data_IF_320932260387
#
_entry.id   IF_320932260387
#
_cell.length_a   1.000
_cell.length_b   1.000
_cell.length_c   1.000
_cell.angle_alpha   90.00
_cell.angle_beta   90.00
_cell.angle_gamma   90.00
#
_symmetry.space_group_name_H-M   'P 1'
#
loop_
_entity.id
_entity.type
_entity.pdbx_description
1 polymer ?
#
# COMPACT_ATOMS: atom_id res chain seq x y z
N UNK A 1 4.70 4.65 -1.13
CA UNK A 1 3.26 6.10 -0.88
C UNK A 1 3.03 6.31 0.35
N UNK A 2 2.91 5.56 1.24
CA UNK A 2 2.40 5.49 2.73
C UNK A 2 3.17 6.54 3.38
N UNK A 3 4.36 6.51 3.16
CA UNK A 3 5.23 7.92 3.67
C UNK A 3 4.63 9.82 3.21
N UNK A 4 4.60 9.50 2.09
CA UNK A 4 4.11 10.70 1.45
C UNK A 4 2.49 10.85 1.95
N UNK A 5 2.28 9.84 1.74
CA UNK A 5 0.24 9.95 2.41
C UNK A 5 0.36 10.45 4.08
N UNK A 6 1.37 10.10 4.56
CA UNK A 6 1.06 10.50 5.90
C UNK A 6 1.86 11.63 6.04
N UNK A 7 2.85 12.62 5.49
CA UNK A 7 3.78 13.83 5.72
C UNK A 7 3.36 14.75 4.84
N UNK A 8 2.86 14.41 3.79
CA UNK A 8 2.45 15.08 2.89
C UNK A 8 1.24 15.07 1.71
N UNK A 9 0.06 14.80 2.45
CA UNK A 9 -0.54 13.92 1.35
C UNK A 9 -1.38 14.99 0.38
N UNK A 10 -1.38 16.64 0.84
CA UNK A 10 -2.02 17.61 -0.47
C UNK A 10 -0.83 17.41 -1.80
N UNK A 11 0.65 17.26 -1.36
CA UNK A 11 1.58 16.68 -2.44
C UNK A 11 1.33 15.87 -3.11
N UNK A 12 0.95 14.47 -2.67
CA UNK A 12 -0.02 13.94 -3.59
C UNK A 12 -0.76 13.82 -4.30
N UNK A 13 -2.06 14.72 -3.86
CA UNK A 13 -3.07 15.17 -4.64
C UNK A 13 -2.58 15.55 -5.86
N UNK A 14 -1.83 16.14 -5.80
CA UNK A 14 -1.59 17.46 -6.90
C UNK A 14 -0.60 16.50 -7.85
N UNK A 15 -0.07 15.42 -7.14
CA UNK A 15 0.77 14.95 -8.30
C UNK A 15 0.02 13.77 -9.13
N UNK A 16 -1.25 13.58 -8.47
CA UNK A 16 -2.30 12.56 -9.25
C UNK A 16 -3.08 13.18 -9.80
N UNK A 17 -3.35 14.50 -9.97
CA UNK A 17 -4.29 15.66 -10.32
C UNK A 17 -5.81 15.37 -9.48
N UNK A 18 -5.53 14.30 -8.37
CA UNK A 18 -6.82 14.42 -7.53
C UNK A 18 -7.36 15.27 -6.88
N UNK A 19 -8.77 14.79 -6.87
CA UNK A 19 -9.48 16.14 -5.64
C UNK A 19 -8.73 16.16 -4.44
N UNK A 20 -8.86 17.26 -3.44
CA UNK A 20 -8.50 17.56 -2.26
C UNK A 20 -9.22 16.92 -0.92
N UNK A 21 -10.38 16.76 -1.25
CA UNK A 21 -11.36 15.70 -0.76
C UNK A 21 -10.71 14.58 0.05
N UNK A 22 -11.22 14.34 1.76
CA UNK A 22 -10.70 13.31 2.39
C UNK A 22 -8.97 12.97 2.69
N UNK A 23 -8.39 14.28 2.32
CA UNK A 23 -7.18 13.99 3.17
C UNK A 23 -6.63 13.56 4.31
N UNK A 24 -7.85 13.55 5.29
CA UNK A 24 -7.27 13.22 6.85
C UNK A 24 -7.09 11.52 6.92
N UNK A 25 -8.42 10.85 5.75
CA UNK A 25 -8.08 9.67 5.34
C UNK A 25 -7.28 9.09 4.65
N UNK A 26 -6.63 9.83 3.97
CA UNK A 26 -5.32 9.46 2.94
C UNK A 26 -3.92 9.43 3.89
N UNK A 27 -4.11 10.61 5.31
CA UNK A 27 -3.17 10.79 6.13
C UNK A 27 -2.92 9.60 7.15
N UNK A 28 -4.27 8.59 7.36
CA UNK A 28 -4.72 8.02 8.30
C UNK A 28 -4.61 6.41 7.67
N UNK A 29 -4.46 6.14 5.97
CA UNK A 29 -3.81 5.06 5.30
C UNK A 29 -2.43 5.35 5.12
N UNK A 30 -1.76 6.07 5.26
CA UNK A 30 -0.32 6.38 5.38
C UNK A 30 0.32 5.79 6.57
N UNK A 31 -0.20 6.12 7.74
CA UNK A 31 0.00 5.82 8.88
C UNK A 31 -0.28 3.93 8.69
N UNK A 32 -1.20 3.50 8.39
CA UNK A 32 -1.48 2.09 8.22
C UNK A 32 -0.24 1.69 7.63
N UNK A 33 0.12 2.16 6.33
CA UNK A 33 0.71 1.59 5.38
C UNK A 33 2.51 1.50 5.89
N UNK A 34 2.66 2.91 6.73
CA UNK A 34 4.08 2.87 7.32
C UNK A 34 3.74 1.56 8.50
N UNK A 35 3.00 1.38 9.38
CA UNK A 35 3.44 1.16 10.41
C UNK A 35 3.10 -1.11 9.68
N UNK A 36 2.01 -1.36 8.96
CA UNK A 36 2.38 -2.50 8.33
C UNK A 36 2.75 -3.03 7.59
N UNK A 37 3.34 -2.42 6.32
CA UNK A 37 3.86 -2.81 5.39
C UNK A 37 5.52 -2.03 5.57
N UNK A 38 5.34 -0.91 5.86
CA UNK A 38 6.80 -0.75 6.46
C UNK A 38 7.11 -1.49 7.81
N UNK A 39 7.53 -0.88 8.69
CA UNK A 39 7.93 -0.84 9.99
C UNK A 39 7.37 -2.77 9.93
N UNK A 40 6.12 -3.41 9.81
CA UNK A 40 5.84 -4.60 10.46
C UNK A 40 6.28 -5.71 9.15
N UNK A 41 6.64 -4.99 8.06
CA UNK A 41 7.59 -5.98 6.84
C UNK A 41 8.97 -6.15 7.54
N UNK A 42 9.68 -5.08 7.87
CA UNK A 42 11.28 -5.31 7.99
C UNK A 42 11.46 -5.49 9.40
N UNK A 43 10.46 -5.56 10.54
CA UNK A 43 10.19 -6.57 11.69
C UNK A 43 10.52 -7.84 11.04
N UNK A 44 8.97 -8.67 10.14
CA UNK A 44 9.14 -9.79 10.11
C UNK A 44 10.29 -10.29 9.16
N UNK A 45 10.95 -9.37 8.55
CA UNK A 45 12.28 -9.88 7.88
C UNK A 45 13.39 -10.12 8.41
N UNK A 46 13.69 -9.31 9.59
CA UNK A 46 14.79 -9.42 10.64
C UNK A 46 15.25 -11.18 10.70
N UNK A 47 13.72 -11.62 11.38
CA UNK A 47 13.72 -13.13 11.69
C UNK A 47 12.42 -13.79 10.99
N UNK A 48 12.04 -14.26 10.30
CA UNK A 48 11.02 -14.67 9.49
C UNK A 48 10.25 -15.92 10.03
N UNK A 49 11.35 -17.02 10.86
CA UNK A 49 11.03 -18.18 11.30
C UNK A 49 9.88 -17.69 12.92
N UNK A 50 10.72 -16.82 13.41
CA UNK A 50 10.65 -16.54 14.74
C UNK A 50 9.24 -15.34 14.70
N UNK A 51 9.15 -14.76 13.56
CA UNK A 51 8.09 -13.67 13.60
C UNK A 51 6.87 -13.63 12.42
N UNK A 52 7.06 -15.16 12.41
CA UNK A 52 5.67 -15.64 11.32
C UNK A 52 4.43 -15.43 11.92
N UNK A 53 3.74 -15.15 12.78
CA UNK A 53 2.80 -14.58 12.41
C UNK A 53 2.52 -13.18 12.19
N UNK A 54 3.71 -12.27 12.54
CA UNK A 54 3.80 -10.50 12.06
C UNK A 54 4.14 -11.11 10.42
N UNK A 55 4.63 -12.16 10.12
CA UNK A 55 4.82 -12.24 8.07
C UNK A 55 3.73 -12.38 7.82
N UNK A 56 2.45 -13.40 8.60
CA UNK A 56 1.27 -13.83 8.21
C UNK A 56 0.25 -12.26 8.11
N UNK A 57 0.59 -11.40 9.11
CA UNK A 57 -0.27 -10.66 8.93
C UNK A 57 0.09 -9.29 7.73
N UNK A 58 1.33 -9.35 7.70
CA UNK A 58 1.66 -8.53 6.50
C UNK A 58 1.76 -9.13 5.41
N UNK A 59 1.39 -10.60 4.81
CA UNK A 59 1.35 -10.86 4.09
C UNK A 59 -0.06 -10.77 3.37
N UNK A 60 -1.56 -10.79 4.57
CA UNK A 60 -2.52 -10.96 4.63
C UNK A 60 -2.85 -9.35 4.14
N UNK A 61 -2.46 -7.87 4.59
CA UNK A 61 -2.38 -6.42 4.34
C UNK A 61 -2.34 -6.57 3.07
N UNK A 62 -0.91 -7.15 2.38
CA UNK A 62 -0.22 -6.53 0.83
C UNK A 62 -1.14 -7.51 -0.17
N UNK A 63 -1.74 -8.55 0.45
CA UNK A 63 -2.98 -9.39 -0.62
C UNK A 63 -4.17 -8.07 -0.36
N UNK A 64 -4.85 -8.31 0.54
CA UNK A 64 -6.07 -7.51 0.50
C UNK A 64 -5.74 -5.55 0.42
N UNK A 65 -4.86 -4.92 0.13
CA UNK A 65 -4.15 -3.85 -0.41
C UNK A 65 -4.54 -3.71 -1.94
N UNK A 66 -3.81 -5.12 -2.57
CA UNK A 66 -3.18 -5.38 -3.95
C UNK A 66 -4.91 -5.64 -4.27
N UNK A 67 -6.03 -6.56 -3.74
CA UNK A 67 -6.99 -6.69 -3.98
C UNK A 67 -8.09 -5.46 -4.24
N UNK A 68 -7.65 -5.09 -3.03
CA UNK A 68 -8.90 -3.66 -2.81
C UNK A 68 -8.25 -2.58 -4.16
N UNK A 69 -6.90 -2.58 -4.20
CA UNK A 69 -6.26 -1.33 -5.68
C UNK A 69 -6.62 -1.73 -6.56
N UNK A 70 -6.54 -3.37 -6.92
CA UNK A 70 -7.17 -4.03 -8.13
C UNK A 70 -7.97 -3.57 -8.37
N UNK A 71 -9.73 -3.77 -7.86
CA UNK A 71 -10.95 -3.59 -7.92
C UNK A 71 -11.29 -2.12 -8.11
N UNK A 72 -10.59 -0.99 -7.24
CA UNK A 72 -10.37 0.21 -7.63
C UNK A 72 -10.02 0.54 -9.20
N UNK A 73 -9.22 0.26 -9.23
CA UNK A 73 -8.32 0.22 -10.69
C UNK A 73 -9.45 -0.10 -11.69
N UNK A 74 -10.25 -0.93 -11.79
CA UNK A 74 -10.95 -2.20 -12.53
C UNK A 74 -12.52 -1.32 -12.67
N UNK A 75 -12.74 -0.66 -12.04
CA UNK A 75 -14.12 -0.02 -11.77
C UNK A 75 -13.60 1.80 -11.80
N UNK A 76 -12.76 1.99 -11.82
CA UNK A 76 -12.20 3.27 -12.13
C UNK A 76 -12.76 4.42 -10.52
N UNK A 77 -11.89 4.19 -9.57
CA UNK A 77 -12.59 5.29 -8.29
C UNK A 77 -11.90 6.33 -8.32
N UNK A 78 -11.36 6.10 -8.67
CA UNK A 78 -9.88 7.50 -8.41
C UNK A 78 -10.60 8.73 -9.14
N UNK A 79 -10.12 9.91 -8.40
CA UNK A 79 -10.62 11.32 -8.96
C UNK A 79 -8.74 11.47 -9.76
N UNK A 80 -8.28 11.01 -9.68
CA UNK A 80 -6.97 11.06 -10.62
C UNK A 80 -7.08 10.93 -11.85
N UNK A 81 -6.34 12.21 -12.49
CA UNK A 81 -6.37 12.73 -13.82
C UNK A 81 -4.90 12.09 -14.51
N UNK A 82 -4.47 11.40 -13.63
CA UNK A 82 -2.53 10.58 -14.27
C UNK A 82 -2.74 8.94 -13.99
N UNK A 83 -3.23 8.21 -14.93
CA UNK A 83 -3.22 6.91 -14.79
C UNK A 83 -2.00 5.83 -14.24
N UNK A 84 -0.98 6.18 -14.81
CA UNK A 84 0.41 6.02 -14.32
C UNK A 84 0.52 5.77 -13.14
N UNK A 85 0.26 6.76 -12.39
CA UNK A 85 0.27 6.88 -10.63
C UNK A 85 -0.72 5.77 -10.26
N UNK A 86 -1.14 5.12 -10.43
CA UNK A 86 -2.33 4.31 -10.26
C UNK A 86 -1.57 2.79 -10.68
N UNK A 87 -1.49 2.96 -11.80
CA UNK A 87 -0.87 1.34 -12.52
C UNK A 87 0.36 0.84 -11.95
N UNK A 88 1.39 1.75 -11.99
CA UNK A 88 2.90 1.20 -11.58
C UNK A 88 2.45 1.11 -9.75
N UNK A 89 2.09 1.71 -8.93
CA UNK A 89 1.77 0.77 -7.80
C UNK A 89 1.21 -0.02 -7.76
N UNK A 90 -0.35 -1.00 -8.54
CA UNK A 90 -0.88 -1.85 -8.58
C UNK A 90 0.13 -2.79 -8.93
N UNK A 91 1.05 -2.53 -10.11
CA UNK A 91 2.05 -3.54 -10.01
C UNK A 91 2.94 -3.91 -9.32
N UNK A 92 3.56 -3.07 -8.46
CA UNK A 92 4.46 -3.04 -7.83
C UNK A 92 3.70 -3.88 -6.49
N UNK A 93 2.77 -3.71 -5.86
CA UNK A 93 1.83 -4.22 -4.78
C UNK A 93 1.50 -5.70 -5.34
N UNK A 94 1.32 -6.27 -6.40
CA UNK A 94 0.83 -7.57 -7.08
C UNK A 94 2.16 -8.32 -6.87
N UNK A 95 3.24 -7.81 -7.17
CA UNK A 95 4.70 -8.48 -7.56
C UNK A 95 5.06 -8.52 -5.79
N UNK A 96 5.23 -7.56 -5.17
CA UNK A 96 5.41 -7.77 -3.18
C UNK A 96 4.29 -8.70 -3.27
N UNK A 97 2.93 -8.77 -3.35
CA UNK A 97 2.15 -10.20 -2.82
C UNK A 97 2.58 -10.95 -2.86
N UNK A 98 3.02 -11.50 -4.43
CA UNK A 98 3.24 -12.32 -4.97
C UNK A 98 4.94 -13.06 -4.22
N UNK A 99 5.56 -12.20 -4.34
CA UNK A 99 7.15 -12.63 -3.47
C UNK A 99 6.75 -13.07 -2.14
N UNK A 100 5.86 -12.19 -1.52
CA UNK A 100 5.68 -12.56 0.17
C UNK A 100 5.10 -13.70 0.11
N UNK A 101 4.28 -14.46 -0.87
CA UNK A 101 3.13 -16.04 -0.96
C UNK A 101 4.37 -16.51 -1.01
N UNK A 102 5.37 -17.07 -2.30
CA UNK A 102 6.35 -17.70 -2.61
C UNK A 102 7.33 -17.97 -1.61
N UNK A 103 7.98 -16.71 -0.49
CA UNK A 103 8.67 -17.21 0.21
C UNK A 103 8.13 -17.02 1.76
N UNK A 104 7.61 -17.47 2.09
CA UNK A 104 6.57 -17.97 3.30
C UNK A 104 7.10 -18.45 3.85
N UNK A 105 7.99 -18.18 5.19
CA UNK A 105 8.47 -19.30 5.81
C UNK A 105 7.55 -20.26 6.96
#
# INVERSE_FOLDING_TARGET
MGFIFFINPYLYAELEGANFENIAWLRNLGAALISVNGIGALLASSNPIKEKKLYDVVLLASCLETIALSWSTYSWEFSATVPWLIVVPLLMASLVSILLLIFRP
#
